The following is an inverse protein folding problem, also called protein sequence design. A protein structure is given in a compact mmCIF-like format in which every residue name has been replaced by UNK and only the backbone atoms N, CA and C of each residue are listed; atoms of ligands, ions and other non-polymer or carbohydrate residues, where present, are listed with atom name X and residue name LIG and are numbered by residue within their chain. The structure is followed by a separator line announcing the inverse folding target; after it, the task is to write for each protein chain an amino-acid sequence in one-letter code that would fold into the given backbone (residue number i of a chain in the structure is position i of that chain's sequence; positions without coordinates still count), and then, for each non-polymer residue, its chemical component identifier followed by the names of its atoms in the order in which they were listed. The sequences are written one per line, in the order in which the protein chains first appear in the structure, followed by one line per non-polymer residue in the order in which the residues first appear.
data_IF_888737695023
#
_entry.id   IF_888737695023
#
_cell.length_a   1.000
_cell.length_b   1.000
_cell.length_c   1.000
_cell.angle_alpha   90.00
_cell.angle_beta   90.00
_cell.angle_gamma   90.00
#
_symmetry.space_group_name_H-M   'P 1'
#
loop_
_entity.id
_entity.type
_entity.pdbx_description
1 polymer ?
#
# COMPACT_ATOMS: atom_id res chain seq x y z
N UNK A 1 -69.34 -6.72 -8.95
CA UNK A 1 -69.83 -5.68 -10.78
C UNK A 1 -69.24 -4.26 -10.67
N UNK A 2 -68.06 -3.69 -11.42
CA UNK A 2 -67.73 -4.13 -12.59
C UNK A 2 -66.06 -4.10 -11.98
N UNK A 3 -65.63 -5.14 -13.20
CA UNK A 3 -63.93 -5.23 -13.48
C UNK A 3 -63.75 -4.37 -14.56
N UNK A 4 -62.26 -4.09 -14.46
CA UNK A 4 -61.41 -3.97 -16.12
C UNK A 4 -60.09 -3.10 -15.33
N UNK A 5 -59.15 -3.71 -14.90
CA UNK A 5 -57.66 -4.77 -16.29
C UNK A 5 -57.25 -3.70 -16.93
N UNK A 6 -55.93 -3.40 -16.69
CA UNK A 6 -54.87 -3.35 -17.87
C UNK A 6 -54.98 -1.66 -18.53
N UNK A 7 -53.62 -0.70 -18.84
CA UNK A 7 -51.98 -0.97 -19.68
C UNK A 7 -51.58 -0.22 -18.89
N UNK A 8 -50.09 -0.63 -18.25
CA UNK A 8 -49.06 -0.78 -19.12
C UNK A 8 -48.52 0.73 -19.46
N UNK A 9 -47.70 1.51 -18.46
CA UNK A 9 -46.48 2.23 -19.14
C UNK A 9 -45.09 1.60 -18.46
N UNK A 10 -44.76 1.13 -18.99
CA UNK A 10 -43.24 0.83 -18.91
C UNK A 10 -42.37 2.31 -19.24
N UNK A 11 -41.43 2.92 -18.96
CA UNK A 11 -41.14 3.92 -19.43
C UNK A 11 -39.09 3.56 -18.00
N UNK A 12 -38.99 3.23 -18.95
CA UNK A 12 -37.55 3.53 -18.70
C UNK A 12 -36.92 4.63 -18.18
N UNK A 13 -36.47 4.26 -16.88
CA UNK A 13 -35.74 5.24 -16.30
C UNK A 13 -34.46 4.41 -15.51
N UNK A 14 -33.43 3.54 -16.22
CA UNK A 14 -32.35 2.96 -15.91
C UNK A 14 -31.21 3.59 -16.79
N UNK A 15 -30.54 4.74 -16.55
CA UNK A 15 -29.09 4.53 -16.97
C UNK A 15 -28.94 6.16 -16.21
N UNK A 16 -28.26 6.33 -15.13
CA UNK A 16 -26.91 7.44 -15.25
C UNK A 16 -26.65 7.41 -13.93
N UNK A 17 -26.23 6.66 -13.19
CA UNK A 17 -25.20 6.90 -12.03
C UNK A 17 -23.79 5.47 -12.11
N UNK A 18 -23.15 5.17 -13.12
CA UNK A 18 -22.40 4.25 -13.51
C UNK A 18 -21.27 5.06 -13.90
N UNK A 19 -20.48 5.89 -13.05
CA UNK A 19 -19.48 6.62 -12.98
C UNK A 19 -18.59 6.82 -12.31
N UNK A 20 -18.28 5.70 -10.99
CA UNK A 20 -17.29 5.78 -10.02
C UNK A 20 -16.38 4.73 -10.08
N UNK A 21 -16.10 4.59 -11.71
CA UNK A 21 -15.12 3.22 -11.69
C UNK A 21 -14.23 2.72 -12.32
N UNK A 22 -13.50 4.07 -12.40
CA UNK A 22 -12.39 4.05 -13.47
C UNK A 22 -11.22 4.91 -12.46
N UNK A 23 -10.75 3.92 -11.17
CA UNK A 23 -9.41 3.82 -10.16
C UNK A 23 -9.45 3.54 -9.45
N UNK A 24 -8.87 1.87 -10.19
CA UNK A 24 -8.74 0.47 -8.75
C UNK A 24 -8.33 -0.61 -9.81
N UNK A 25 -7.21 0.29 -10.05
CA UNK A 25 -6.26 -1.20 -10.99
C UNK A 25 -4.71 -0.69 -10.07
N UNK A 26 -5.14 -2.02 -9.21
CA UNK A 26 -3.59 -2.29 -7.88
C UNK A 26 -4.06 -2.14 -6.59
N UNK A 27 -5.19 -3.40 -6.22
CA UNK A 27 -4.40 -3.74 -4.77
C UNK A 27 -5.33 -3.46 -3.24
N UNK A 28 -6.33 -4.09 -3.47
CA UNK A 28 -7.26 -3.95 -1.85
C UNK A 28 -7.76 -2.42 -1.59
N UNK A 29 -8.83 -2.88 -0.23
CA UNK A 29 -9.55 -1.60 0.43
C UNK A 29 -9.12 -1.14 1.34
N UNK A 30 -8.35 0.04 1.34
CA UNK A 30 -7.43 1.06 2.38
C UNK A 30 -8.83 0.75 3.67
N UNK A 31 -8.06 0.36 5.06
CA UNK A 31 -9.39 0.32 6.05
C UNK A 31 -8.70 1.33 7.37
N UNK A 32 -7.29 1.76 7.36
CA UNK A 32 -6.56 2.90 8.15
C UNK A 32 -5.64 3.25 7.67
N UNK A 33 -5.62 5.02 8.13
CA UNK A 33 -4.30 5.38 7.56
C UNK A 33 -4.06 6.50 8.89
N UNK A 34 -2.90 6.31 9.03
CA UNK A 34 -2.16 6.90 10.55
C UNK A 34 -1.21 7.88 9.93
N UNK A 35 -1.28 9.12 10.49
CA UNK A 35 -0.24 10.25 10.33
C UNK A 35 0.87 9.35 10.99
N UNK A 36 2.41 9.60 10.93
CA UNK A 36 3.46 9.09 11.72
C UNK A 36 4.31 10.33 11.55
N UNK A 37 5.11 10.31 13.39
CA UNK A 37 5.70 10.92 13.01
C UNK A 37 7.56 10.65 13.15
N UNK A 38 8.24 11.52 12.48
CA UNK A 38 9.89 10.84 12.38
C UNK A 38 10.65 10.66 14.16
N UNK A 39 10.91 9.94 14.62
CA UNK A 39 11.93 9.67 15.79
C UNK A 39 12.49 10.59 15.82
N UNK A 40 13.67 10.73 17.11
CA UNK A 40 15.12 11.07 17.14
C UNK A 40 15.78 10.57 16.59
N UNK A 41 16.12 9.30 16.05
CA UNK A 41 16.61 8.45 15.11
C UNK A 41 16.54 7.89 13.69
N UNK A 42 15.34 8.91 13.69
CA UNK A 42 15.37 8.91 11.90
C UNK A 42 14.09 7.74 11.55
N UNK A 43 13.48 6.89 12.60
CA UNK A 43 12.64 6.65 12.03
C UNK A 43 11.49 6.50 12.68
N UNK A 44 9.88 6.01 12.37
CA UNK A 44 8.87 6.21 12.55
C UNK A 44 7.76 5.04 13.68
N UNK A 45 7.24 5.68 14.25
CA UNK A 45 6.61 4.69 15.41
C UNK A 45 7.55 5.00 16.26
N UNK A 46 6.79 3.92 17.46
CA UNK A 46 6.16 2.70 16.75
C UNK A 46 3.98 3.48 16.92
N UNK A 47 3.65 2.43 16.25
CA UNK A 47 2.15 2.36 15.80
C UNK A 47 1.29 1.76 15.99
N UNK A 48 0.14 1.56 16.53
CA UNK A 48 -0.44 0.63 16.49
C UNK A 48 -1.48 0.36 15.69
N UNK A 49 -1.79 -0.63 14.76
CA UNK A 49 -2.89 -1.38 13.65
C UNK A 49 -3.51 -2.11 14.64
N UNK A 50 -4.54 -2.01 14.26
CA UNK A 50 -5.77 -3.44 14.32
C UNK A 50 -5.88 -4.31 13.31
N UNK A 51 -5.55 -5.11 13.66
CA UNK A 51 -5.67 -6.20 12.22
C UNK A 51 -6.09 -7.63 12.62
N UNK A 52 -7.18 -8.28 11.72
CA UNK A 52 -7.85 -9.05 12.17
C UNK A 52 -7.53 -10.50 10.87
N UNK A 53 -7.65 -11.34 11.09
CA UNK A 53 -8.25 -13.02 9.98
C UNK A 53 -8.77 -12.29 8.67
N UNK A 54 -10.08 -11.85 8.73
CA UNK A 54 -10.82 -11.73 7.48
C UNK A 54 -10.59 -10.51 6.93
N UNK A 55 -9.30 -9.34 7.27
CA UNK A 55 -8.81 -9.00 6.43
C UNK A 55 -7.75 -9.36 5.21
N UNK A 56 -6.87 -10.27 5.46
CA UNK A 56 -6.27 -11.14 4.67
C UNK A 56 -6.52 -11.18 3.50
N UNK A 57 -5.80 -11.08 2.42
CA UNK A 57 -4.16 -9.97 2.41
C UNK A 57 -4.21 -8.97 2.68
N UNK A 58 -3.58 -8.75 4.04
CA UNK A 58 -2.96 -7.12 4.17
C UNK A 58 -1.70 -6.80 3.56
N UNK A 59 -1.84 -5.40 3.37
CA UNK A 59 -0.74 -4.65 2.76
C UNK A 59 -1.32 -3.52 3.69
N UNK A 60 0.73 -3.26 3.95
CA UNK A 60 1.04 -2.05 5.04
C UNK A 60 1.77 -1.32 4.06
N UNK A 61 1.28 0.15 3.52
CA UNK A 61 1.67 0.77 3.23
C UNK A 61 2.84 1.65 3.58
N UNK A 62 3.94 2.57 3.58
CA UNK A 62 4.07 3.51 3.87
C UNK A 62 3.90 4.89 2.70
N UNK A 63 3.23 5.98 2.83
CA UNK A 63 2.93 7.29 2.07
C UNK A 63 4.19 8.20 2.79
N UNK A 64 4.61 9.17 1.82
CA UNK A 64 5.76 10.31 2.26
C UNK A 64 5.63 11.36 0.79
N UNK A 65 6.01 12.66 1.25
CA UNK A 65 6.32 13.84 0.50
C UNK A 65 7.76 13.77 0.53
N UNK A 66 8.66 13.94 -0.73
CA UNK A 66 9.83 14.58 -0.11
C UNK A 66 10.11 16.02 -0.63
N UNK A 67 10.70 16.99 -0.47
CA UNK A 67 11.05 17.96 -0.60
C UNK A 67 11.19 18.44 -1.79
N UNK A 68 11.58 19.73 -2.70
CA UNK A 68 12.12 20.19 -3.58
C UNK A 68 13.53 20.55 -3.87
N UNK A 69 14.11 20.39 -2.51
CA UNK A 69 15.59 20.92 -2.53
C UNK A 69 16.74 20.08 -3.63
N UNK A 70 16.91 20.71 -4.30
CA UNK A 70 18.15 20.24 -5.32
C UNK A 70 19.35 19.44 -5.10
N UNK A 71 19.79 19.81 -3.78
CA UNK A 71 21.03 19.22 -3.05
C UNK A 71 20.46 17.70 -2.71
N UNK A 72 19.15 17.24 -2.60
CA UNK A 72 18.60 16.05 -2.23
C UNK A 72 18.41 15.36 -3.29
N UNK A 73 18.73 15.47 -4.62
CA UNK A 73 18.53 14.66 -6.15
C UNK A 73 19.32 13.60 -6.02
N UNK A 74 19.29 12.35 -6.30
CA UNK A 74 19.31 11.02 -6.48
C UNK A 74 19.69 10.46 -4.69
N UNK A 75 19.09 11.24 -4.14
CA UNK A 75 19.69 10.85 -2.60
C UNK A 75 18.12 9.77 -1.92
N UNK A 76 18.77 8.92 -1.10
CA UNK A 76 17.65 8.00 -0.49
C UNK A 76 17.74 7.67 0.62
N UNK A 77 16.52 7.35 0.98
CA UNK A 77 16.36 6.68 2.45
C UNK A 77 16.26 4.89 2.82
N UNK A 78 17.14 4.23 3.85
CA UNK A 78 16.48 3.07 3.36
C UNK A 78 16.23 2.89 4.88
N UNK A 79 15.31 1.82 5.24
CA UNK A 79 14.18 1.59 6.37
C UNK A 79 14.12 0.16 6.80
N UNK A 80 13.56 -0.37 7.61
CA UNK A 80 13.26 -1.63 8.02
C UNK A 80 11.82 -1.70 9.38
N UNK A 81 10.86 -2.09 8.55
CA UNK A 81 9.37 -2.32 8.97
C UNK A 81 9.88 -3.76 9.95
N UNK A 82 8.84 -3.66 10.87
CA UNK A 82 8.80 -4.31 11.44
C UNK A 82 7.55 -4.40 12.39
N UNK A 83 6.79 -5.29 12.56
CA UNK A 83 5.72 -5.85 12.48
C UNK A 83 5.77 -6.75 13.92
N UNK A 84 5.35 -6.60 15.12
CA UNK A 84 5.19 -7.64 16.29
C UNK A 84 4.18 -7.43 17.03
N UNK A 85 3.22 -8.24 17.46
CA UNK A 85 2.58 -8.40 18.14
C UNK A 85 3.12 -9.06 20.30
N UNK A 86 2.25 -8.71 20.34
CA UNK A 86 2.84 -8.85 22.47
C UNK A 86 4.50 -8.74 22.24
N UNK A 87 5.01 -8.30 21.56
CA UNK A 87 6.42 -7.52 21.67
C UNK A 87 7.80 -8.95 20.84
N UNK A 88 6.49 -9.87 20.35
CA UNK A 88 6.55 -10.76 19.38
C UNK A 88 7.37 -10.31 17.75
N UNK A 89 7.76 -10.53 17.41
CA UNK A 89 8.07 -10.33 15.83
C UNK A 89 7.24 -11.34 15.01
N UNK A 90 6.42 -10.90 14.07
CA UNK A 90 5.54 -11.99 13.37
C UNK A 90 6.20 -11.34 11.88
N UNK A 91 6.02 -10.10 11.34
CA UNK A 91 7.13 -9.77 9.88
C UNK A 91 7.79 -8.79 9.54
N UNK A 92 9.19 -8.64 9.18
CA UNK A 92 9.74 -7.58 8.46
C UNK A 92 10.19 -7.64 7.30
N UNK A 93 10.35 -6.38 6.63
CA UNK A 93 10.87 -6.08 5.91
C UNK A 93 11.97 -4.92 5.57
N UNK A 94 12.31 -4.79 4.67
CA UNK A 94 12.99 -3.48 4.47
C UNK A 94 12.88 -2.58 2.81
N UNK A 95 12.87 -1.40 2.81
CA UNK A 95 12.44 -0.89 1.90
C UNK A 95 13.64 0.07 1.48
N UNK A 96 13.39 0.89 0.34
CA UNK A 96 13.74 2.47 0.17
C UNK A 96 13.12 3.29 -0.22
N UNK A 97 13.49 4.49 0.16
CA UNK A 97 12.69 5.87 -0.50
C UNK A 97 13.62 6.36 -1.22
N UNK A 98 13.32 6.85 -2.59
CA UNK A 98 14.08 7.31 -3.36
C UNK A 98 13.62 9.05 -3.86
N UNK A 99 14.48 9.93 -3.68
CA UNK A 99 13.89 11.13 -3.91
C UNK A 99 13.82 11.10 -5.93
N UNK A 100 12.44 11.16 -6.26
CA UNK A 100 11.49 10.94 -7.38
C UNK A 100 12.14 12.40 -8.27
N UNK A 101 12.17 13.58 -7.73
CA UNK A 101 12.91 15.01 -8.36
C UNK A 101 14.25 14.82 -9.18
N UNK A 102 14.28 15.62 -10.14
CA UNK A 102 15.76 15.48 -10.85
C UNK A 102 15.65 17.20 -11.29
N UNK A 103 16.80 17.61 -12.10
CA UNK A 103 17.35 19.07 -12.34
C UNK A 103 16.25 19.74 -13.34
N UNK A 104 15.31 18.63 -14.19
CA UNK A 104 14.23 19.42 -15.58
C UNK A 104 13.03 19.39 -14.71
N UNK A 105 13.07 18.66 -13.70
CA UNK A 105 11.48 18.39 -12.88
C UNK A 105 11.69 18.12 -11.21
N UNK A 106 11.91 19.38 -10.60
CA UNK A 106 12.40 19.36 -9.38
C UNK A 106 11.38 18.33 -8.72
N UNK A 107 10.06 19.08 -8.63
CA UNK A 107 9.02 17.73 -7.80
C UNK A 107 8.62 16.83 -8.04
N UNK A 108 9.57 15.83 -9.18
CA UNK A 108 9.22 14.58 -8.93
C UNK A 108 7.85 13.84 -8.90
N UNK A 109 8.03 12.76 -8.72
CA UNK A 109 6.47 12.06 -8.06
C UNK A 109 6.20 12.99 -6.96
N UNK A 110 4.70 13.80 -6.65
CA UNK A 110 4.53 14.34 -5.72
C UNK A 110 3.91 13.26 -4.24
N UNK A 111 4.21 12.12 -4.46
CA UNK A 111 3.87 11.50 -3.54
C UNK A 111 4.67 10.25 -3.85
N UNK A 112 5.76 9.54 -2.43
CA UNK A 112 6.23 8.14 -2.38
C UNK A 112 5.24 7.04 -2.24
N UNK A 113 4.96 6.08 -2.51
CA UNK A 113 4.47 5.10 -2.06
C UNK A 113 5.14 3.99 -2.21
N UNK A 114 5.33 3.36 -0.93
CA UNK A 114 6.21 1.88 -0.91
C UNK A 114 4.95 0.71 -0.02
N UNK A 115 5.21 -0.17 -0.72
CA UNK A 115 4.42 -1.74 0.02
C UNK A 115 5.47 -1.74 1.06
N UNK A 116 5.20 -2.13 2.43
CA UNK A 116 6.88 -2.61 3.46
C UNK A 116 6.09 -3.88 3.93
N UNK A 117 5.28 -4.27 4.38
CA UNK A 117 4.23 -5.45 4.45
C UNK A 117 3.92 -6.37 3.83
N UNK A 118 3.62 -7.47 3.59
CA UNK A 118 2.03 -8.25 3.23
C UNK A 118 1.74 -9.24 4.01
N UNK A 119 1.30 -9.67 4.40
CA UNK A 119 0.44 -10.50 5.63
C UNK A 119 -0.70 -10.92 5.41
N UNK A 120 -1.01 -12.52 6.06
CA UNK A 120 -2.36 -12.76 6.55
C UNK A 120 -2.20 -12.76 8.38
N UNK A 121 -2.56 -11.57 8.87
CA UNK A 121 -3.05 -11.92 10.34
C UNK A 121 -3.27 -13.21 10.64
N UNK A 122 -2.86 -14.21 11.34
CA UNK A 122 -3.56 -15.38 12.11
C UNK A 122 -4.45 -15.10 13.10
N UNK A 123 -4.56 -14.09 14.09
CA UNK A 123 -5.26 -13.88 15.05
C UNK A 123 -5.65 -12.51 15.06
N UNK A 124 -6.90 -11.79 15.73
CA UNK A 124 -6.71 -10.78 15.89
C UNK A 124 -6.94 -9.93 17.01
N UNK A 125 -6.61 -8.33 16.80
CA UNK A 125 -5.17 -8.46 17.66
C UNK A 125 -4.53 -6.72 17.49
N UNK A 126 -4.03 -6.27 18.44
CA UNK A 126 -3.31 -4.98 17.99
C UNK A 126 -1.25 -5.17 18.10
N UNK A 127 -1.50 -4.51 16.90
CA UNK A 127 -0.04 -5.01 16.11
C UNK A 127 1.18 -3.73 16.42
N UNK A 128 2.40 -3.82 16.79
CA UNK A 128 2.85 -2.77 17.08
C UNK A 128 3.87 -2.51 15.16
N UNK A 129 3.66 -1.79 14.76
CA UNK A 129 4.71 -1.45 13.84
C UNK A 129 5.39 -0.44 14.10
N UNK A 130 6.80 -1.02 13.96
CA UNK A 130 7.91 0.30 13.88
C UNK A 130 8.84 0.80 12.67
N UNK A 131 9.11 1.59 12.60
CA UNK A 131 10.20 2.17 11.38
C UNK A 131 11.50 2.46 11.61
N UNK A 132 12.23 2.00 11.68
CA UNK A 132 14.28 2.18 11.80
C UNK A 132 14.77 2.32 10.84
N UNK A 133 15.42 3.40 10.96
CA UNK A 133 16.39 3.30 9.39
C UNK A 133 17.38 2.90 9.70
N UNK A 134 18.10 2.25 8.00
CA UNK A 134 19.12 1.15 8.29
C UNK A 134 20.29 1.94 8.23
N UNK A 135 20.27 3.17 7.51
CA UNK A 135 21.44 3.95 7.48
C UNK A 135 21.18 5.70 7.88
N UNK A 136 21.53 6.66 7.97
CA UNK A 136 21.57 7.99 8.15
C UNK A 136 20.58 8.52 6.96
N UNK A 137 19.59 9.27 7.31
CA UNK A 137 18.66 9.61 6.46
C UNK A 137 19.24 10.80 5.99
N UNK A 138 19.11 10.78 4.20
CA UNK A 138 19.76 12.12 3.38
C UNK A 138 18.76 12.79 2.77
N UNK A 139 17.57 12.12 2.13
CA UNK A 139 16.91 13.15 2.56
C UNK A 139 15.69 13.37 3.10
N UNK A 140 14.68 14.56 3.47
CA UNK A 140 13.87 14.54 4.52
C UNK A 140 12.60 14.39 3.99
N UNK A 141 11.51 13.98 5.10
CA UNK A 141 9.97 13.14 4.23
C UNK A 141 9.05 14.60 4.81
N UNK A 142 8.19 14.53 4.73
CA UNK A 142 6.97 15.13 4.88
C UNK A 142 5.92 14.30 4.43
N UNK A 143 4.71 14.79 5.74
CA UNK A 143 3.46 14.34 5.20
C UNK A 143 3.45 12.97 4.83
N UNK A 144 4.45 11.78 6.64
CA UNK A 144 4.35 10.86 6.44
C UNK A 144 3.31 10.14 7.12
N UNK A 145 2.65 9.29 6.57
CA UNK A 145 1.38 8.23 6.40
C UNK A 145 1.85 6.71 6.43
N UNK A 146 1.21 5.13 7.24
CA UNK A 146 1.25 4.33 7.24
C UNK A 146 -0.28 4.22 6.57
N UNK A 147 -0.49 2.89 5.56
CA UNK A 147 -2.01 2.88 5.38
C UNK A 147 -1.43 1.32 5.76
N UNK A 148 -2.72 1.10 5.82
CA UNK A 148 -3.27 -0.40 5.86
C UNK A 148 -4.41 -0.81 4.98
N UNK A 149 -4.31 -1.92 3.95
CA UNK A 149 -5.24 -2.31 3.09
C UNK A 149 -5.31 -3.68 3.30
N UNK A 150 -7.31 -3.95 3.08
CA UNK A 150 -7.34 -5.54 3.35
C UNK A 150 -7.49 -5.81 1.81
N UNK A 151 -7.94 -7.23 1.79
CA UNK A 151 -8.09 -7.74 0.82
C UNK A 151 -7.67 -7.38 -0.78
N UNK A 152 -5.97 -7.17 -0.23
CA UNK A 152 -5.13 -7.04 -1.48
C UNK A 152 -5.03 -8.26 -2.69
N UNK A 153 -5.03 -8.08 -4.06
CA UNK A 153 -4.74 -9.52 -4.86
C UNK A 153 -3.32 -9.67 -4.98
N UNK A 154 -3.20 -10.26 -4.40
CA UNK A 154 -1.66 -11.31 -4.37
C UNK A 154 -1.02 -11.60 -5.93
N UNK A 155 -0.31 -10.45 -6.86
CA UNK A 155 0.19 -10.41 -8.08
C UNK A 155 1.39 -11.66 -8.06
N UNK A 156 1.20 -11.95 -7.18
CA UNK A 156 2.50 -13.24 -7.37
C UNK A 156 1.85 -14.81 -7.46
N UNK A 157 0.23 -14.93 -7.22
CA UNK A 157 0.02 -16.06 -7.34
C UNK A 157 -0.24 -16.47 -9.04
N UNK A 158 0.18 -15.76 -9.87
CA UNK A 158 -0.27 -15.71 -11.13
C UNK A 158 1.12 -16.29 -12.01
N UNK A 159 2.41 -16.60 -11.66
CA UNK A 159 2.86 -17.36 -12.56
C UNK A 159 2.67 -18.76 -12.24
N UNK A 160 1.87 -19.90 -13.00
CA UNK A 160 2.12 -21.57 -13.22
C UNK A 160 3.36 -21.35 -13.37
N UNK A 161 4.13 -22.33 -13.00
CA UNK A 161 5.49 -22.94 -13.25
C UNK A 161 5.76 -22.86 -14.96
N UNK A 162 6.71 -22.28 -15.36
CA UNK A 162 7.14 -22.58 -16.31
C UNK A 162 7.62 -24.06 -16.39
N UNK A 163 7.46 -24.74 -17.30
CA UNK A 163 7.48 -26.48 -17.03
C UNK A 163 9.37 -26.23 -17.74
N UNK A 164 9.95 -26.89 -16.86
CA UNK A 164 11.53 -27.15 -17.20
C UNK A 164 11.55 -27.94 -18.42
N UNK A 165 10.53 -27.32 -19.72
CA UNK A 165 11.32 -28.09 -20.95
C UNK A 165 11.88 -27.61 -21.99
N UNK A 166 12.73 -26.40 -21.84
CA UNK A 166 13.22 -25.85 -22.80
C UNK A 166 15.04 -25.37 -22.68
N UNK A 167 15.19 -26.49 -21.23
CA UNK A 167 17.00 -26.49 -21.86
C UNK A 167 17.38 -27.84 -22.82
N UNK A 168 16.98 -27.72 -24.14
CA UNK A 168 17.44 -28.21 -24.44
C UNK A 168 19.02 -27.22 -25.80
N UNK A 169 20.04 -28.02 -25.24
CA UNK A 169 21.00 -27.55 -26.67
C UNK A 169 20.73 -27.23 -27.52
N UNK A 170 21.45 -25.94 -28.09
CA UNK A 170 22.47 -25.64 -29.46
C UNK A 170 23.55 -25.59 -28.65
N UNK A 171 24.19 -26.59 -29.28
CA UNK A 171 25.84 -26.24 -29.63
C UNK A 171 26.23 -25.44 -30.65
#
# INVERSE_FOLDING_TARGET
MIAHRNALVFAFAAAALAVAGCERIVTGEAVQTLAVSENETGGYGPVTLSLTPDMAPVAINFHARHGDDPSEFNKWNGYRALLSRNGQAVASSQFNLNHTGSVDSPQGSRYLLQNMLMLNPSEAGDYELVITPTRPAEMKLYETQVEVRRNVQDSYAVYPEQPASQRTLAQ
#
